data_IF_557943418755
#
_entry.id   IF_557943418755
#
_cell.length_a   1.000
_cell.length_b   1.000
_cell.length_c   1.000
_cell.angle_alpha   90.00
_cell.angle_beta   90.00
_cell.angle_gamma   90.00
#
_symmetry.space_group_name_H-M   'P 1'
#
loop_
_entity.id
_entity.type
_entity.pdbx_description
1 polymer ?
#
# COMPACT_ATOMS: atom_id res chain seq x y z
N UNK A 1 -31.82 -49.59 36.07
CA UNK A 1 -33.92 -49.89 35.34
C UNK A 1 -34.89 -48.99 35.41
N UNK A 2 -34.86 -48.55 34.32
CA UNK A 2 -36.03 -48.25 33.56
C UNK A 2 -36.66 -46.57 34.47
N UNK A 3 -37.69 -45.65 34.28
CA UNK A 3 -37.77 -45.45 32.79
C UNK A 3 -37.89 -43.35 33.08
N UNK A 4 -37.56 -42.46 32.18
CA UNK A 4 -38.52 -41.67 31.36
C UNK A 4 -39.28 -40.61 31.85
N UNK A 5 -38.78 -39.63 31.26
CA UNK A 5 -40.06 -38.68 30.26
C UNK A 5 -40.56 -37.20 30.68
N UNK A 6 -39.74 -36.26 30.02
CA UNK A 6 -40.70 -35.18 29.15
C UNK A 6 -41.00 -33.64 29.42
N UNK A 7 -40.49 -32.91 28.87
CA UNK A 7 -40.62 -31.73 28.65
C UNK A 7 -41.98 -31.11 28.85
N UNK A 8 -42.31 -29.85 29.81
CA UNK A 8 -43.72 -28.85 28.99
C UNK A 8 -43.47 -28.06 29.71
N UNK A 9 -42.98 -26.86 29.26
CA UNK A 9 -43.91 -25.44 30.06
C UNK A 9 -43.38 -24.63 28.87
N UNK A 10 -44.31 -24.26 27.79
CA UNK A 10 -45.03 -23.20 26.89
C UNK A 10 -45.88 -22.14 27.26
N UNK A 11 -45.35 -20.92 27.07
CA UNK A 11 -46.63 -19.91 26.75
C UNK A 11 -46.95 -19.39 28.51
N UNK A 12 -46.66 -17.99 27.87
CA UNK A 12 -47.08 -16.58 27.46
C UNK A 12 -46.36 -15.44 27.71
N UNK A 13 -46.12 -14.62 27.08
CA UNK A 13 -46.92 -13.33 26.91
C UNK A 13 -45.76 -12.26 25.65
N UNK A 14 -46.91 -11.96 24.91
CA UNK A 14 -46.26 -11.09 23.79
C UNK A 14 -45.68 -10.69 23.20
N UNK A 15 -44.84 -10.38 22.41
CA UNK A 15 -44.92 -9.32 21.74
C UNK A 15 -44.95 -9.51 20.13
N UNK A 16 -46.39 -9.34 19.93
CA UNK A 16 -47.14 -8.97 18.89
C UNK A 16 -46.29 -7.25 18.28
N UNK A 17 -44.97 -8.22 16.84
CA UNK A 17 -44.49 -6.74 16.07
C UNK A 17 -44.51 -7.68 15.00
N UNK A 18 -45.27 -7.95 13.79
CA UNK A 18 -45.14 -7.38 12.55
C UNK A 18 -43.72 -8.63 12.24
N UNK A 19 -44.02 -9.90 12.24
CA UNK A 19 -42.94 -10.75 10.98
C UNK A 19 -42.43 -10.02 9.68
N UNK A 20 -41.90 -9.08 9.51
CA UNK A 20 -41.28 -8.97 8.36
C UNK A 20 -40.53 -9.63 8.24
N UNK A 21 -41.05 -10.80 7.50
CA UNK A 21 -40.18 -11.99 7.27
C UNK A 21 -39.17 -11.59 6.07
N UNK A 22 -38.48 -10.52 5.91
CA UNK A 22 -37.45 -10.24 4.75
C UNK A 22 -36.23 -11.14 5.39
N UNK A 23 -35.37 -12.03 5.38
CA UNK A 23 -34.34 -12.42 5.88
C UNK A 23 -32.83 -11.98 5.01
N UNK A 24 -33.51 -11.44 3.92
CA UNK A 24 -32.41 -10.81 3.14
C UNK A 24 -32.15 -9.23 3.06
N UNK A 25 -33.20 -8.84 4.18
CA UNK A 25 -32.50 -7.48 4.50
C UNK A 25 -31.85 -7.11 5.92
N UNK A 26 -31.43 -6.09 6.06
CA UNK A 26 -31.02 -5.34 7.36
C UNK A 26 -31.85 -4.34 7.90
N UNK A 27 -32.41 -5.14 9.55
CA UNK A 27 -32.79 -4.51 10.24
C UNK A 27 -32.96 -3.13 10.76
N UNK A 28 -31.50 -2.62 10.39
CA UNK A 28 -30.90 -1.32 10.76
C UNK A 28 -31.43 -0.47 9.40
N UNK A 29 -31.22 -0.70 8.36
CA UNK A 29 -31.33 0.09 7.03
C UNK A 29 -32.51 0.09 6.13
N UNK A 30 -33.09 -1.72 6.39
CA UNK A 30 -33.48 -1.86 4.95
C UNK A 30 -33.12 -2.09 4.30
N UNK A 31 -31.79 -2.30 3.90
CA UNK A 31 -30.91 -2.68 2.78
C UNK A 31 -30.41 -4.06 2.51
N UNK A 32 -31.05 -4.73 1.66
CA UNK A 32 -30.65 -5.91 0.90
C UNK A 32 -28.77 -6.17 1.70
N UNK A 33 -28.44 -7.46 1.89
CA UNK A 33 -27.77 -8.06 2.18
C UNK A 33 -26.25 -8.66 1.00
N UNK A 34 -25.43 -8.40 0.83
CA UNK A 34 -24.66 -8.54 0.09
C UNK A 34 -23.58 -9.44 0.60
N UNK A 35 -22.15 -10.19 -0.47
CA UNK A 35 -21.24 -10.68 -0.12
C UNK A 35 -19.65 -9.97 0.51
N UNK A 36 -20.21 -8.87 0.08
CA UNK A 36 -18.63 -7.21 0.06
C UNK A 36 -19.11 -6.40 1.16
N UNK A 37 -19.84 -6.11 0.78
CA UNK A 37 -20.09 -4.14 1.29
C UNK A 37 -21.30 -4.88 2.81
N UNK A 38 -22.25 -4.73 2.28
CA UNK A 38 -23.53 -4.84 3.25
C UNK A 38 -23.70 -6.79 3.78
N UNK A 39 -22.44 -7.07 4.09
CA UNK A 39 -22.65 -8.39 4.53
C UNK A 39 -22.81 -8.78 6.06
N UNK A 40 -24.07 -9.77 5.98
CA UNK A 40 -25.05 -9.67 7.67
C UNK A 40 -23.71 -10.52 8.68
N UNK A 41 -23.22 -9.69 9.85
CA UNK A 41 -23.33 -9.88 11.06
C UNK A 41 -23.79 -9.47 12.42
N UNK A 42 -23.12 -10.83 13.39
CA UNK A 42 -23.93 -11.36 14.64
C UNK A 42 -23.00 -10.15 15.64
N UNK A 43 -24.08 -9.50 16.55
CA UNK A 43 -23.62 -8.71 17.78
C UNK A 43 -23.51 -9.90 18.46
N UNK A 44 -22.72 -9.88 19.78
CA UNK A 44 -23.09 -10.70 20.73
C UNK A 44 -23.88 -11.08 21.68
N UNK A 45 -25.35 -10.54 21.23
CA UNK A 45 -26.61 -10.55 21.48
C UNK A 45 -27.05 -11.38 20.55
N UNK A 46 -26.92 -11.76 19.43
CA UNK A 46 -27.55 -12.54 18.78
C UNK A 46 -28.23 -12.09 17.24
N UNK A 47 -28.50 -11.02 17.30
CA UNK A 47 -28.90 -9.75 16.42
C UNK A 47 -28.00 -9.57 15.02
N UNK A 48 -28.23 -9.47 14.16
CA UNK A 48 -27.10 -9.36 12.55
C UNK A 48 -28.07 -8.37 12.14
N UNK A 49 -26.50 -7.51 11.53
CA UNK A 49 -26.71 -6.17 10.98
C UNK A 49 -25.86 -5.88 10.01
N UNK A 50 -26.11 -4.86 8.99
CA UNK A 50 -25.27 -4.79 8.09
C UNK A 50 -23.81 -4.56 8.27
N UNK A 51 -22.73 -5.16 7.30
CA UNK A 51 -21.28 -4.71 7.75
C UNK A 51 -20.79 -3.38 7.91
N UNK A 52 -21.88 -2.62 6.91
CA UNK A 52 -21.70 -0.85 6.91
C UNK A 52 -22.50 -0.52 8.19
N UNK A 53 -23.40 -1.20 8.92
CA UNK A 53 -24.27 -0.05 9.54
C UNK A 53 -23.59 -0.19 10.80
N UNK A 54 -23.19 -1.59 11.31
CA UNK A 54 -22.06 -1.65 12.26
C UNK A 54 -20.56 -0.68 12.24
N UNK A 55 -20.65 -0.67 11.17
CA UNK A 55 -19.04 -0.10 10.65
C UNK A 55 -19.40 1.90 11.82
N UNK A 56 -20.06 1.94 10.49
CA UNK A 56 -20.76 3.30 11.10
C UNK A 56 -21.39 3.59 12.46
N UNK A 57 -21.89 2.58 13.26
CA UNK A 57 -21.94 2.78 14.95
C UNK A 57 -20.72 2.04 15.88
N UNK A 58 -19.62 1.91 15.22
CA UNK A 58 -18.31 1.82 15.86
C UNK A 58 -17.73 2.69 16.67
N UNK A 59 -18.20 3.68 17.77
CA UNK A 59 -18.09 4.60 18.66
C UNK A 59 -17.17 3.39 19.93
N UNK A 60 -16.65 2.90 20.57
CA UNK A 60 -16.22 1.91 21.64
C UNK A 60 -17.02 1.19 22.18
N UNK A 61 -18.27 1.51 21.82
CA UNK A 61 -19.83 0.89 22.24
C UNK A 61 -21.12 1.23 21.56
N UNK A 62 -21.24 -0.18 21.16
CA UNK A 62 -22.21 -0.53 20.36
C UNK A 62 -23.39 -0.21 20.73
N UNK A 63 -24.64 -0.03 20.95
CA UNK A 63 -26.23 -0.36 21.24
C UNK A 63 -27.02 -0.96 20.23
N UNK A 64 -27.78 -2.56 20.72
CA UNK A 64 -28.38 -3.31 19.79
C UNK A 64 -29.71 -2.15 19.67
N UNK A 65 -29.54 -2.04 18.00
CA UNK A 65 -30.84 -1.33 17.89
C UNK A 65 -32.87 -2.32 18.09
N UNK A 66 -32.23 -3.54 18.40
CA UNK A 66 -33.36 -4.31 18.30
C UNK A 66 -33.43 -4.82 19.96
N UNK A 67 -32.59 -5.16 20.87
CA UNK A 67 -32.72 -6.16 22.47
C UNK A 67 -31.79 -4.55 23.40
N UNK A 68 -31.58 -3.47 22.62
CA UNK A 68 -30.81 -2.20 23.65
C UNK A 68 -29.40 -2.94 24.54
N UNK A 69 -28.61 -4.45 23.99
CA UNK A 69 -27.71 -4.47 25.14
C UNK A 69 -26.57 -4.06 24.23
N UNK A 70 -25.51 -3.37 25.09
CA UNK A 70 -24.33 -2.69 24.82
C UNK A 70 -23.21 -3.74 24.21
N UNK A 71 -22.56 -3.61 22.81
CA UNK A 71 -21.53 -4.19 22.86
C UNK A 71 -20.27 -3.35 22.44
N UNK A 72 -18.70 -4.00 23.27
CA UNK A 72 -17.52 -2.91 23.15
C UNK A 72 -16.99 -3.30 21.71
N UNK A 73 -16.60 -2.90 20.94
CA UNK A 73 -15.91 -3.42 19.86
C UNK A 73 -15.45 -1.66 19.45
N UNK A 74 -13.71 -2.33 19.31
CA UNK A 74 -12.88 -1.41 18.25
C UNK A 74 -12.64 -1.11 17.13
N UNK A 75 -13.62 -2.79 16.51
CA UNK A 75 -12.89 -2.64 14.63
C UNK A 75 -14.14 -3.95 14.14
N UNK A 76 -15.07 -4.06 13.53
CA UNK A 76 -15.96 -4.48 12.60
C UNK A 76 -15.35 -6.27 12.75
N UNK A 77 -14.39 -6.22 12.27
CA UNK A 77 -13.84 -7.90 12.62
C UNK A 77 -14.50 -8.52 14.22
N UNK A 78 -14.54 -7.86 14.80
CA UNK A 78 -15.03 -8.19 16.17
C UNK A 78 -16.36 -9.39 16.38
N UNK A 79 -16.85 -8.50 15.52
CA UNK A 79 -18.34 -8.90 15.07
C UNK A 79 -17.94 -10.21 13.99
N UNK A 80 -18.68 -11.35 14.23
CA UNK A 80 -18.72 -12.45 13.53
C UNK A 80 -19.80 -12.79 12.03
N UNK A 81 -19.58 -12.90 10.85
CA UNK A 81 -20.02 -12.95 9.44
C UNK A 81 -21.34 -14.09 10.01
N UNK A 82 -22.31 -13.44 9.79
CA UNK A 82 -23.52 -14.32 10.15
C UNK A 82 -23.94 -15.30 8.78
N UNK A 83 -22.77 -16.90 8.46
CA UNK A 83 -23.44 -17.27 7.31
C UNK A 83 -24.17 -18.02 7.17
N UNK A 84 -25.25 -18.43 8.20
CA UNK A 84 -26.66 -18.97 7.66
C UNK A 84 -27.49 -17.87 6.82
N UNK A 85 -27.17 -16.90 7.81
CA UNK A 85 -28.19 -15.75 6.67
C UNK A 85 -27.60 -15.53 5.18
N UNK A 86 -26.67 -16.07 4.99
CA UNK A 86 -26.07 -15.79 3.48
C UNK A 86 -26.59 -16.63 3.01
N UNK A 87 -26.49 -18.52 3.30
CA UNK A 87 -27.16 -19.57 3.03
C UNK A 87 -28.74 -19.24 2.29
N UNK A 88 -29.71 -18.33 3.77
CA UNK A 88 -30.82 -18.47 3.70
C UNK A 88 -30.79 -17.54 2.46
N UNK A 89 -30.52 -16.34 2.07
CA UNK A 89 -30.79 -15.62 1.21
C UNK A 89 -30.66 -16.34 -0.29
N UNK A 90 -29.45 -17.03 -0.74
CA UNK A 90 -29.25 -18.06 -1.55
C UNK A 90 -30.45 -19.10 -1.98
N UNK A 91 -30.94 -19.31 -0.97
CA UNK A 91 -32.29 -19.94 -1.17
C UNK A 91 -33.74 -19.64 -1.20
N UNK A 92 -33.54 -18.50 -0.65
CA UNK A 92 -34.92 -17.73 -1.21
C UNK A 92 -34.96 -17.01 -2.43
N UNK A 93 -33.76 -16.43 -2.99
CA UNK A 93 -33.80 -16.43 -4.40
C UNK A 93 -33.99 -17.35 -5.25
N UNK A 94 -33.64 -18.85 -5.05
CA UNK A 94 -33.94 -19.82 -5.74
C UNK A 94 -35.42 -20.20 -5.73
N UNK A 95 -35.97 -20.29 -4.15
CA UNK A 95 -37.37 -20.31 -4.19
C UNK A 95 -38.41 -19.64 -4.96
N UNK A 96 -38.27 -18.17 -5.16
CA UNK A 96 -38.50 -16.96 -5.28
C UNK A 96 -38.99 -17.53 -7.21
N UNK A 97 -37.50 -18.00 -8.01
CA UNK A 97 -37.54 -18.20 -9.02
C UNK A 97 -39.11 -19.54 -9.86
N UNK A 98 -39.07 -20.26 -8.80
CA UNK A 98 -39.33 -21.63 -9.05
C UNK A 98 -40.93 -21.10 -8.88
N UNK A 99 -41.44 -20.30 -8.06
CA UNK A 99 -42.59 -20.10 -7.65
C UNK A 99 -43.53 -18.95 -9.15
N UNK A 100 -42.34 -17.75 -9.37
CA UNK A 100 -42.69 -16.69 -10.50
C UNK A 100 -42.51 -17.52 -11.66
N UNK A 101 -42.22 -18.24 -12.32
CA UNK A 101 -41.23 -19.21 -13.56
C UNK A 101 -42.60 -19.74 -13.63
N UNK A 102 -43.43 -20.32 -12.74
CA UNK A 102 -44.68 -21.34 -13.20
C UNK A 102 -45.95 -20.45 -13.48
N UNK A 103 -46.11 -19.57 -12.58
CA UNK A 103 -46.88 -18.40 -12.98
C UNK A 103 -46.82 -17.56 -14.38
N UNK A 104 -45.44 -17.22 -14.51
CA UNK A 104 -45.23 -16.77 -16.12
C UNK A 104 -45.26 -18.01 -17.07
N UNK A 105 -45.18 -18.90 -17.08
CA UNK A 105 -45.01 -19.94 -17.97
C UNK A 105 -46.86 -20.08 -18.31
N UNK A 106 -47.33 -19.92 -17.43
CA UNK A 106 -49.42 -20.06 -17.81
C UNK A 106 -49.57 -18.69 -18.16
N UNK A 107 -48.92 -17.59 -18.34
CA UNK A 107 -49.47 -16.55 -18.31
C UNK A 107 -48.87 -16.34 -20.22
N UNK A 108 -47.44 -17.13 -20.30
CA UNK A 108 -46.99 -17.20 -21.81
C UNK A 108 -48.26 -17.86 -22.50
N UNK A 109 -48.61 -19.17 -22.16
CA UNK A 109 -49.26 -20.35 -22.98
C UNK A 109 -50.64 -19.27 -23.26
N UNK A 110 -51.29 -17.91 -22.67
CA UNK A 110 -52.33 -17.63 -23.56
C UNK A 110 -51.82 -16.56 -24.52
N UNK A 111 -51.12 -15.89 -24.34
CA UNK A 111 -50.45 -14.80 -24.86
C UNK A 111 -50.10 -15.52 -26.26
N UNK A 112 -49.47 -16.49 -26.03
CA UNK A 112 -48.96 -17.19 -27.51
C UNK A 112 -50.28 -18.10 -28.69
N UNK A 113 -51.39 -18.11 -28.36
CA UNK A 113 -52.10 -18.77 -29.57
C UNK A 113 -52.67 -17.38 -30.47
N UNK A 114 -51.79 -17.45 -31.62
CA UNK A 114 -52.58 -16.41 -32.59
C UNK A 114 -51.06 -15.91 -33.37
N UNK A 115 -50.21 -16.24 -32.95
CA UNK A 115 -48.83 -15.30 -33.52
C UNK A 115 -48.43 -16.40 -34.68
N UNK A 116 -48.32 -15.56 -35.91
CA UNK A 116 -47.85 -16.69 -37.04
C UNK A 116 -46.43 -17.30 -36.86
N UNK A 117 -45.87 -18.21 -37.08
CA UNK A 117 -45.08 -19.33 -37.07
C UNK A 117 -43.45 -18.07 -37.41
N UNK A 118 -43.99 -17.38 -38.17
CA UNK A 118 -42.65 -15.90 -38.79
C UNK A 118 -42.48 -15.31 -37.75
N UNK A 119 -43.00 -15.15 -37.25
CA UNK A 119 -42.70 -13.80 -35.90
C UNK A 119 -42.09 -14.80 -35.20
N UNK A 120 -42.40 -16.09 -34.65
CA UNK A 120 -41.88 -16.67 -33.63
C UNK A 120 -40.22 -17.08 -34.43
N UNK A 121 -40.12 -17.07 -35.00
CA UNK A 121 -39.29 -17.45 -35.78
C UNK A 121 -38.01 -16.38 -35.82
N UNK A 122 -38.90 -15.27 -36.21
CA UNK A 122 -37.79 -13.82 -35.72
C UNK A 122 -37.53 -13.51 -34.28
N UNK A 123 -38.64 -13.55 -33.81
CA UNK A 123 -38.06 -13.66 -31.93
C UNK A 123 -36.91 -14.19 -31.69
N UNK A 124 -37.41 -15.43 -32.18
CA UNK A 124 -36.05 -16.82 -31.80
C UNK A 124 -34.59 -16.42 -32.30
N UNK A 125 -34.73 -15.52 -33.64
CA UNK A 125 -33.76 -15.26 -34.12
C UNK A 125 -32.85 -14.16 -33.50
N UNK A 126 -33.48 -12.65 -32.90
CA UNK A 126 -33.33 -11.95 -32.05
C UNK A 126 -33.15 -12.26 -30.53
N UNK A 127 -33.52 -13.09 -30.16
CA UNK A 127 -33.31 -14.13 -29.18
C UNK A 127 -31.81 -14.41 -28.94
N UNK A 128 -31.52 -15.65 -29.98
CA UNK A 128 -29.99 -15.65 -30.10
C UNK A 128 -29.10 -14.82 -30.47
N UNK A 129 -29.32 -13.78 -31.29
CA UNK A 129 -28.59 -12.23 -31.77
C UNK A 129 -28.30 -11.61 -30.21
N UNK A 130 -29.12 -11.71 -29.19
CA UNK A 130 -29.37 -11.26 -28.06
C UNK A 130 -28.51 -11.49 -27.27
N UNK A 131 -28.88 -12.68 -27.45
CA UNK A 131 -27.55 -13.94 -26.25
C UNK A 131 -25.95 -13.94 -26.44
N UNK A 132 -25.87 -13.62 -27.78
CA UNK A 132 -25.00 -13.75 -28.20
C UNK A 132 -24.21 -12.39 -27.92
N UNK A 133 -24.56 -11.39 -27.92
CA UNK A 133 -24.17 -10.08 -27.91
C UNK A 133 -24.17 -10.07 -26.38
N UNK A 134 -24.93 -10.16 -25.17
CA UNK A 134 -24.86 -10.69 -23.82
C UNK A 134 -23.56 -11.57 -23.37
N UNK A 135 -23.36 -13.06 -24.16
CA UNK A 135 -21.79 -13.24 -24.21
C UNK A 135 -20.37 -12.41 -24.70
N UNK A 136 -20.77 -11.52 -25.67
CA UNK A 136 -19.42 -10.80 -25.80
C UNK A 136 -19.20 -9.68 -25.16
N UNK A 137 -20.16 -9.16 -24.45
CA UNK A 137 -20.18 -8.26 -23.34
C UNK A 137 -19.30 -8.64 -22.13
N UNK A 138 -20.31 -9.96 -21.52
CA UNK A 138 -19.39 -10.45 -20.63
C UNK A 138 -17.71 -10.85 -20.77
N UNK A 139 -17.50 -11.60 -22.01
CA UNK A 139 -15.97 -11.57 -22.37
C UNK A 139 -15.24 -10.20 -22.08
N UNK A 140 -15.73 -8.78 -22.69
CA UNK A 140 -15.15 -7.72 -22.59
C UNK A 140 -15.18 -7.15 -21.27
N UNK A 141 -16.07 -7.22 -20.38
CA UNK A 141 -16.23 -7.27 -19.21
C UNK A 141 -14.60 -7.84 -18.36
N UNK A 142 -14.74 -9.27 -18.10
CA UNK A 142 -13.99 -10.15 -18.16
C UNK A 142 -12.30 -9.32 -18.63
N UNK A 143 -12.13 -9.03 -19.86
CA UNK A 143 -11.00 -8.94 -20.48
C UNK A 143 -10.64 -7.79 -19.77
N UNK A 144 -11.73 -6.41 -19.55
CA UNK A 144 -11.41 -5.49 -18.87
C UNK A 144 -11.17 -5.55 -17.74
N UNK A 145 -11.70 -5.91 -16.67
CA UNK A 145 -11.16 -6.63 -15.40
C UNK A 145 -10.10 -7.30 -15.15
N UNK A 146 -9.51 -7.89 -16.43
CA UNK A 146 -7.80 -8.64 -16.38
C UNK A 146 -6.85 -7.18 -16.86
N UNK A 147 -7.15 -6.59 -17.40
CA UNK A 147 -6.35 -5.41 -17.82
C UNK A 147 -6.53 -4.49 -16.75
N UNK A 148 -7.20 -3.86 -16.14
CA UNK A 148 -7.62 -3.54 -14.64
C UNK A 148 -6.62 -3.84 -14.02
N UNK A 149 -6.80 -5.11 -13.34
CA UNK A 149 -6.07 -5.85 -12.34
C UNK A 149 -4.09 -5.32 -13.00
N UNK A 150 -3.60 -5.66 -14.03
CA UNK A 150 -2.78 -5.46 -14.70
C UNK A 150 -2.16 -3.77 -14.58
N UNK A 151 -3.23 -3.19 -14.93
CA UNK A 151 -2.82 -1.24 -15.20
C UNK A 151 -2.45 -1.15 -13.37
N UNK A 152 -3.19 -1.72 -12.43
CA UNK A 152 -2.94 -1.69 -10.91
C UNK A 152 -1.97 -2.13 -10.27
N UNK A 153 -1.55 -3.49 -11.04
CA UNK A 153 -0.09 -3.94 -10.55
C UNK A 153 1.14 -3.46 -11.01
N UNK A 154 1.13 -2.46 -12.40
CA UNK A 154 1.95 -1.63 -13.00
C UNK A 154 2.32 -0.30 -11.88
N UNK A 155 0.97 0.01 -11.73
CA UNK A 155 1.04 1.36 -11.07
C UNK A 155 2.16 0.85 -9.41
N UNK A 156 1.43 -0.09 -9.00
CA UNK A 156 1.99 -0.62 -7.53
C UNK A 156 3.71 -0.62 -8.01
N UNK A 157 3.87 -1.38 -8.89
CA UNK A 157 5.66 -1.39 -9.20
C UNK A 157 6.27 -0.04 -9.37
N UNK A 158 5.37 0.87 -10.06
CA UNK A 158 6.25 1.93 -10.25
C UNK A 158 6.50 2.72 -9.10
N UNK A 159 5.50 2.41 -7.98
CA UNK A 159 5.56 3.34 -6.34
C UNK A 159 6.19 2.97 -6.22
N UNK A 160 6.17 1.28 -5.84
CA UNK A 160 7.85 0.69 -5.33
C UNK A 160 9.24 1.42 -5.87
N UNK A 161 9.18 1.35 -6.74
CA UNK A 161 10.50 1.80 -7.31
C UNK A 161 10.82 3.19 -7.06
N UNK A 162 9.94 4.22 -6.84
CA UNK A 162 9.53 5.45 -6.35
C UNK A 162 10.06 5.79 -4.86
N UNK A 163 9.37 4.80 -4.29
CA UNK A 163 9.68 4.80 -2.69
C UNK A 163 11.22 4.32 -2.36
N UNK A 164 12.11 3.44 -3.54
CA UNK A 164 13.63 2.99 -3.60
C UNK A 164 14.00 4.48 -4.22
N UNK A 165 13.60 5.14 -4.94
CA UNK A 165 14.83 5.58 -5.18
C UNK A 165 14.77 7.33 -4.18
N UNK A 166 13.42 7.53 -3.50
CA UNK A 166 13.25 8.34 -2.33
C UNK A 166 14.33 7.97 -1.31
N UNK A 167 14.23 6.62 -1.06
CA UNK A 167 15.44 6.24 0.01
C UNK A 167 16.81 6.32 -0.51
N UNK A 168 16.79 6.60 -1.63
CA UNK A 168 18.76 6.96 -1.89
C UNK A 168 18.98 8.14 -1.78
N UNK A 169 17.80 9.25 -2.04
CA UNK A 169 17.82 10.19 -2.02
C UNK A 169 18.72 10.77 -1.00
N UNK A 170 17.36 10.38 0.07
CA UNK A 170 17.88 10.67 1.63
C UNK A 170 19.01 10.20 2.39
N UNK A 171 19.05 9.16 1.59
CA UNK A 171 20.99 8.53 1.92
C UNK A 171 21.61 9.63 1.49
N UNK A 172 21.72 9.90 0.01
CA UNK A 172 23.25 10.51 -0.34
C UNK A 172 22.68 12.31 0.27
N UNK A 173 21.35 12.68 0.79
CA UNK A 173 21.44 13.88 1.64
C UNK A 173 22.08 13.76 2.76
N UNK A 174 22.25 12.57 3.53
CA UNK A 174 22.57 12.13 4.87
C UNK A 174 24.07 12.31 4.69
N UNK A 175 24.82 12.01 3.95
CA UNK A 175 26.23 11.44 3.53
C UNK A 175 26.83 13.53 2.95
N UNK A 176 25.49 13.90 2.27
CA UNK A 176 26.06 15.27 2.27
C UNK A 176 26.16 16.31 3.66
N UNK A 177 25.38 15.80 4.67
CA UNK A 177 25.00 16.57 5.76
C UNK A 177 26.52 16.10 6.48
N UNK A 178 26.99 14.67 6.26
CA UNK A 178 28.26 14.45 7.59
C UNK A 178 29.50 14.61 6.21
N UNK A 179 29.08 14.86 5.04
CA UNK A 179 30.37 15.90 4.58
C UNK A 179 30.80 17.07 4.95
N UNK A 180 29.67 18.05 5.08
CA UNK A 180 29.47 19.67 5.87
C UNK A 180 30.09 19.57 7.26
N UNK A 181 30.07 18.92 7.98
CA UNK A 181 30.50 18.53 9.11
C UNK A 181 32.20 17.83 9.68
N UNK A 182 32.34 17.41 8.72
CA UNK A 182 33.65 16.58 8.62
C UNK A 182 34.45 17.97 7.91
N UNK A 183 33.76 18.67 6.49
CA UNK A 183 34.38 19.69 6.14
C UNK A 183 34.64 20.92 7.15
N UNK A 184 33.77 21.38 7.65
CA UNK A 184 33.75 22.14 8.78
C UNK A 184 34.42 22.08 10.30
N UNK A 185 34.83 20.45 10.65
CA UNK A 185 35.71 19.96 12.26
C UNK A 185 36.99 20.29 11.19
N UNK A 186 37.41 20.13 9.80
CA UNK A 186 39.07 20.56 9.21
C UNK A 186 39.02 21.95 9.42
N UNK A 187 38.03 22.49 8.41
CA UNK A 187 38.23 23.84 8.56
C UNK A 187 38.54 24.12 10.19
N UNK A 188 38.12 24.70 10.49
CA UNK A 188 37.96 24.40 12.65
C UNK A 188 39.47 24.22 12.96
N UNK A 189 40.06 22.82 12.95
CA UNK A 189 41.23 22.63 13.11
C UNK A 189 42.42 23.17 12.22
N UNK A 190 42.09 23.44 11.12
CA UNK A 190 43.02 24.10 10.32
C UNK A 190 43.34 25.50 10.56
N UNK A 191 42.43 26.25 11.15
CA UNK A 191 42.50 27.42 11.87
C UNK A 191 42.98 27.26 13.32
N UNK A 192 43.27 26.46 14.01
CA UNK A 192 43.82 26.32 15.54
C UNK A 192 45.13 26.08 15.06
N UNK A 193 45.71 25.04 13.76
CA UNK A 193 46.94 24.93 13.75
C UNK A 193 47.76 25.96 12.95
N UNK A 194 47.45 26.62 12.38
CA UNK A 194 47.52 27.75 11.58
C UNK A 194 47.97 28.94 12.42
N UNK A 195 47.03 28.89 13.84
CA UNK A 195 47.41 30.21 14.94
C UNK A 195 48.34 29.56 15.66
N UNK A 196 48.78 27.99 15.86
CA UNK A 196 49.95 27.64 16.77
C UNK A 196 50.84 28.09 15.80
N UNK A 197 50.83 27.13 14.43
CA UNK A 197 51.94 27.76 13.84
C UNK A 197 52.43 29.07 13.83
N UNK A 198 51.79 30.05 13.78
CA UNK A 198 52.27 31.27 13.75
C UNK A 198 52.62 31.81 15.08
N UNK A 199 51.99 31.18 16.53
CA UNK A 199 52.87 31.50 17.52
C UNK A 199 54.23 30.68 17.65
N UNK A 200 54.23 29.58 17.35
CA UNK A 200 55.39 28.80 17.06
C UNK A 200 56.86 30.16 16.58
N UNK A 201 56.11 30.68 15.09
CA UNK A 201 57.27 31.51 14.46
C UNK A 201 57.41 32.93 15.09
N UNK A 202 56.87 33.74 15.26
CA UNK A 202 56.64 34.87 16.74
C UNK A 202 58.27 34.10 17.60
N UNK A 203 58.08 32.63 18.15
CA UNK A 203 58.60 32.84 19.07
C UNK A 203 59.94 32.42 18.57
N UNK A 204 60.19 31.74 17.50
CA UNK A 204 61.46 31.52 16.76
C UNK A 204 61.99 32.85 16.50
N UNK A 205 61.41 34.02 15.78
CA UNK A 205 62.36 35.15 15.58
C UNK A 205 62.48 35.56 16.78
N UNK A 206 61.79 35.48 18.23
CA UNK A 206 62.32 36.14 19.33
C UNK A 206 63.44 35.19 19.85
N UNK A 207 63.98 34.17 19.51
CA UNK A 207 65.09 33.16 19.92
C UNK A 207 66.03 33.73 18.93
N UNK A 208 65.92 34.70 18.21
CA UNK A 208 67.12 35.11 17.23
C UNK A 208 67.62 36.44 17.87
N UNK A 209 66.58 36.81 18.57
CA UNK A 209 67.33 38.31 19.57
C UNK A 209 68.00 38.09 20.89
N UNK A 210 67.98 36.77 21.39
CA UNK A 210 68.74 36.52 22.71
C UNK A 210 70.25 36.43 22.99
N UNK A 211 70.60 37.31 23.68
CA UNK A 211 72.18 37.26 23.94
C UNK A 211 72.84 37.49 25.27
N UNK A 212 71.69 36.85 26.30
CA UNK A 212 72.19 36.60 27.63
C UNK A 212 72.06 35.31 27.71
N UNK A 213 72.99 34.74 28.70
CA UNK A 213 72.80 33.35 29.03
C UNK A 213 71.58 32.83 30.28
N UNK A 214 71.00 33.96 31.08
CA UNK A 214 70.25 34.35 31.60
C UNK A 214 68.75 34.32 31.22
N UNK A 215 68.82 34.68 29.87
CA UNK A 215 67.50 34.83 28.81
C UNK A 215 67.81 33.20 28.07
N UNK A 216 68.87 32.95 27.87
CA UNK A 216 68.59 31.70 27.11
C UNK A 216 68.17 30.46 28.31
N UNK A 217 68.15 30.69 29.40
CA UNK A 217 67.71 29.64 30.44
C UNK A 217 66.22 29.38 30.70
N UNK A 218 65.75 30.87 30.56
CA UNK A 218 64.66 31.18 30.59
C UNK A 218 63.67 30.68 29.13
N UNK A 219 64.13 31.26 27.82
CA UNK A 219 64.17 30.76 26.77
C UNK A 219 63.17 28.96 26.60
N UNK A 220 64.76 28.33 27.43
CA UNK A 220 64.57 26.82 26.88
C UNK A 220 63.40 26.35 27.71
N UNK A 221 63.11 27.04 28.77
CA UNK A 221 62.02 26.12 29.68
C UNK A 221 60.46 26.76 29.29
N UNK A 222 60.16 27.98 28.28
CA UNK A 222 59.12 28.37 27.95
C UNK A 222 58.98 27.32 26.12
N UNK A 223 60.27 27.12 26.07
CA UNK A 223 60.20 26.72 24.46
C UNK A 223 59.79 24.92 24.84
N UNK A 224 60.04 24.03 25.90
CA UNK A 224 59.20 22.62 26.50
C UNK A 224 58.23 22.73 26.15
N UNK A 225 57.30 24.30 26.81
CA UNK A 225 55.77 24.16 26.70
C UNK A 225 55.15 24.21 25.18
N UNK A 226 56.05 25.28 24.38
CA UNK A 226 55.42 25.36 23.46
C UNK A 226 55.51 23.82 22.48
N UNK A 227 56.64 23.35 22.40
CA UNK A 227 56.84 21.75 21.59
C UNK A 227 55.64 20.93 21.83
N UNK A 228 55.27 20.64 23.32
CA UNK A 228 54.55 19.82 23.68
C UNK A 228 53.04 20.35 23.01
N UNK A 229 52.61 21.56 22.96
CA UNK A 229 51.23 22.30 22.21
C UNK A 229 51.17 21.84 21.38
N UNK A 230 52.82 22.27 20.88
CA UNK A 230 52.67 21.68 18.63
C UNK A 230 52.48 20.15 18.54
N UNK A 231 53.01 19.05 19.07
CA UNK A 231 52.89 18.00 19.28
C UNK A 231 51.87 17.36 19.49
N UNK A 232 50.86 17.94 20.79
CA UNK A 232 50.05 17.90 20.69
C UNK A 232 48.58 18.22 19.82
N UNK A 233 48.73 19.43 18.95
CA UNK A 233 47.61 19.75 17.50
C UNK A 233 48.24 18.61 16.58
N UNK A 234 49.25 18.54 16.75
CA UNK A 234 49.76 17.31 16.05
C UNK A 234 48.90 16.00 15.53
N UNK A 235 48.98 15.38 17.05
CA UNK A 235 48.53 14.04 17.21
C UNK A 235 47.10 14.13 16.97
N UNK A 236 46.43 15.11 17.56
CA UNK A 236 44.85 15.69 17.17
C UNK A 236 44.89 15.40 15.64
N UNK A 237 45.32 16.34 14.77
CA UNK A 237 45.17 15.96 13.72
C UNK A 237 45.22 14.78 12.91
N UNK A 238 45.87 13.91 13.58
CA UNK A 238 46.33 12.14 13.43
C UNK A 238 45.65 11.72 13.18
N UNK A 239 44.25 12.03 14.93
CA UNK A 239 43.56 10.59 15.64
C UNK A 239 42.58 10.99 14.92
N UNK A 240 42.21 12.43 14.85
CA UNK A 240 40.61 12.96 14.45
C UNK A 240 40.58 12.86 13.00
N UNK A 241 41.13 12.86 11.53
CA UNK A 241 41.08 13.06 10.55
C UNK A 241 41.78 12.23 10.03
N UNK A 242 41.30 11.50 8.38
CA UNK A 242 39.88 11.56 8.69
C UNK A 242 39.25 10.69 8.73
N UNK A 243 37.88 10.87 9.48
CA UNK A 243 36.71 10.60 9.89
C UNK A 243 36.66 9.18 8.71
N UNK A 244 37.09 8.26 8.86
CA UNK A 244 37.34 6.67 7.96
C UNK A 244 35.83 6.25 7.71
N UNK A 245 34.87 6.53 8.82
CA UNK A 245 33.50 6.11 9.12
C UNK A 245 32.70 6.91 7.61
N UNK A 246 33.00 8.44 8.23
CA UNK A 246 32.30 9.51 6.81
C UNK A 246 32.70 9.30 5.67
N UNK A 247 34.34 9.35 5.62
CA UNK A 247 34.45 8.38 4.00
C UNK A 247 34.19 7.93 3.31
N UNK A 248 34.07 6.24 4.13
CA UNK A 248 33.43 5.36 3.77
C UNK A 248 32.22 5.10 3.64
N UNK A 249 31.32 5.73 4.18
CA UNK A 249 30.22 5.80 3.75
C UNK A 249 29.59 6.80 2.90
N UNK A 250 30.30 7.81 2.93
CA UNK A 250 30.20 8.79 1.61
C UNK A 250 30.75 8.23 0.01
N UNK A 251 31.50 7.21 -0.35
CA UNK A 251 32.09 6.52 -1.12
C UNK A 251 30.99 5.22 -1.50
N UNK A 252 30.52 4.20 -0.35
CA UNK A 252 29.27 3.98 -0.90
C UNK A 252 28.29 4.16 -1.11
N UNK A 253 28.04 5.13 -0.78
CA UNK A 253 26.38 5.67 -1.17
C UNK A 253 26.45 6.43 -2.63
N UNK A 254 27.73 7.02 -2.63
CA UNK A 254 28.08 7.63 -4.19
C UNK A 254 28.14 6.44 -4.92
N UNK A 255 28.77 5.07 -5.00
CA UNK A 255 28.94 4.11 -5.78
C UNK A 255 27.45 3.49 -5.97
N UNK A 256 26.83 3.36 -5.27
CA UNK A 256 25.45 2.81 -5.05
C UNK A 256 24.72 3.74 -6.25
N UNK A 257 24.69 4.96 -5.66
CA UNK A 257 23.74 5.79 -6.64
C UNK A 257 23.99 6.31 -8.11
N UNK A 258 25.47 5.61 -8.01
CA UNK A 258 26.08 5.84 -9.48
C UNK A 258 25.42 4.66 -10.66
N UNK A 259 25.93 3.65 -9.83
CA UNK A 259 25.46 2.10 -10.82
C UNK A 259 24.22 2.64 -10.79
N UNK A 260 23.35 3.02 -10.51
CA UNK A 260 21.86 2.87 -10.46
C UNK A 260 21.53 3.74 -11.51
N UNK A 261 22.18 4.90 -11.54
CA UNK A 261 22.07 5.86 -12.60
C UNK A 261 22.21 5.20 -13.89
N UNK A 262 23.42 4.51 -13.90
CA UNK A 262 24.01 4.32 -15.20
C UNK A 262 22.97 2.94 -15.76
N UNK A 263 22.50 2.25 -14.44
CA UNK A 263 21.83 1.27 -14.97
C UNK A 263 20.13 2.13 -15.58
N UNK A 264 19.92 3.07 -15.35
CA UNK A 264 18.68 3.83 -15.44
C UNK A 264 18.54 4.41 -17.09
N UNK A 265 20.07 5.15 -17.25
CA UNK A 265 20.42 6.22 -18.24
C UNK A 265 20.06 4.91 -19.30
N UNK A 266 21.35 3.64 -19.41
CA UNK A 266 21.36 2.92 -20.36
C UNK A 266 19.65 2.44 -20.75
N UNK A 267 18.78 2.30 -20.20
CA UNK A 267 17.62 1.65 -20.52
C UNK A 267 16.65 2.74 -20.95
N UNK A 268 16.67 4.24 -20.65
CA UNK A 268 16.31 5.05 -21.31
C UNK A 268 16.62 5.08 -22.83
N UNK A 269 18.01 5.37 -22.86
CA UNK A 269 18.72 5.68 -24.13
C UNK A 269 18.50 4.79 -25.56
N UNK A 270 17.66 3.39 -25.17
CA UNK A 270 17.36 2.15 -25.51
C UNK A 270 15.78 2.44 -26.07
N UNK A 271 14.70 3.70 -25.89
CA UNK A 271 13.78 3.85 -25.45
C UNK A 271 13.52 4.60 -27.02
N UNK A 272 14.99 4.75 -27.61
CA UNK A 272 13.87 5.41 -29.13
C UNK A 272 13.24 5.42 -30.01
N UNK A 273 11.88 5.95 -29.79
CA UNK A 273 11.07 6.46 -30.58
C UNK A 273 9.78 5.27 -31.85
N UNK A 274 10.12 3.96 -31.32
CA UNK A 274 9.79 3.51 -32.89
C UNK A 274 8.50 2.40 -32.68
N UNK A 275 7.86 2.55 -31.30
CA UNK A 275 6.60 1.66 -31.34
C UNK A 275 5.43 1.97 -31.46
N UNK A 276 5.29 2.82 -32.68
CA UNK A 276 3.39 3.46 -32.63
C UNK A 276 2.59 1.76 -33.05
N UNK A 277 2.41 1.70 -31.55
CA UNK A 277 1.33 0.42 -31.61
C UNK A 277 -0.27 0.98 -31.88
N UNK A 278 -0.56 0.38 -33.09
CA UNK A 278 -1.73 0.69 -33.92
C UNK A 278 -3.05 -0.01 -33.00
N UNK A 279 -4.17 0.93 -32.99
CA UNK A 279 -5.03 0.45 -31.94
C UNK A 279 -6.43 -0.44 -32.08
N UNK A 280 -6.23 -0.56 -33.95
CA UNK A 280 -6.87 -1.22 -34.57
C UNK A 280 -6.86 -2.56 -34.07
N UNK A 281 -8.30 -3.07 -34.35
CA UNK A 281 -8.79 -4.58 -34.40
C UNK A 281 -8.69 -6.04 -33.35
N UNK A 282 -8.21 -5.55 -32.62
CA UNK A 282 -7.53 -6.39 -31.03
C UNK A 282 -8.47 -6.07 -30.10
N UNK A 283 -7.97 -7.61 -29.46
CA UNK A 283 -9.46 -7.55 -27.94
C UNK A 283 -8.03 -6.79 -27.38
N UNK A 284 -8.32 -6.35 -26.30
CA UNK A 284 -7.47 -5.73 -24.64
C UNK A 284 -6.72 -6.83 -24.50
N UNK A 285 -6.54 -7.75 -24.22
CA UNK A 285 -5.19 -8.68 -24.27
C UNK A 285 -4.33 -9.08 -24.97
N UNK A 286 -4.86 -8.87 -26.20
CA UNK A 286 -3.82 -8.83 -27.01
C UNK A 286 -2.93 -7.33 -27.29
N UNK A 287 -3.39 -6.81 -27.69
CA UNK A 287 -2.78 -5.29 -27.33
C UNK A 287 -1.92 -5.10 -25.55
N UNK A 288 -2.23 -5.38 -24.80
CA UNK A 288 -1.43 -5.96 -23.37
C UNK A 288 -0.20 -7.16 -23.66
N UNK A 289 -0.48 -8.07 -24.34
CA UNK A 289 0.74 -8.85 -24.70
C UNK A 289 1.83 -8.01 -25.98
N UNK A 290 1.07 -7.53 -26.69
CA UNK A 290 2.07 -6.92 -27.72
C UNK A 290 2.68 -6.05 -26.86
N UNK A 291 2.44 -4.76 -26.19
CA UNK A 291 3.07 -3.87 -24.86
C UNK A 291 3.84 -4.66 -23.97
N UNK A 292 3.50 -5.88 -23.35
CA UNK A 292 4.38 -6.67 -22.75
C UNK A 292 5.88 -7.21 -23.28
N UNK A 293 5.54 -8.21 -24.43
CA UNK A 293 6.32 -8.57 -25.10
C UNK A 293 7.44 -7.49 -26.05
N UNK A 294 6.51 -6.45 -26.06
CA UNK A 294 7.79 -4.95 -26.84
C UNK A 294 8.87 -4.83 -25.44
N UNK A 295 8.58 -4.71 -24.67
CA UNK A 295 8.82 -4.19 -23.03
C UNK A 295 10.16 -5.40 -22.37
N UNK A 296 9.54 -6.85 -23.11
CA UNK A 296 10.34 -8.20 -22.71
C UNK A 296 11.35 -8.61 -23.75
N UNK A 297 11.27 -8.02 -24.80
CA UNK A 297 12.27 -8.25 -25.93
C UNK A 297 13.71 -7.21 -25.38
N UNK A 298 13.06 -6.06 -24.75
CA UNK A 298 14.30 -4.84 -24.68
C UNK A 298 15.24 -5.35 -23.43
N UNK A 299 14.91 -6.66 -22.66
CA UNK A 299 15.41 -6.95 -21.43
C UNK A 299 16.50 -7.71 -21.81
N UNK A 300 16.63 -8.37 -22.97
CA UNK A 300 17.37 -9.56 -23.21
C UNK A 300 18.91 -8.90 -24.46
N UNK A 301 18.85 -7.46 -24.94
CA UNK A 301 19.54 -7.36 -25.66
C UNK A 301 20.65 -5.97 -25.20
#
# INVERSE_FOLDING_TARGET
>A
MVSDSCCTLLISHNCSTLMDNRPEKCKACDENYDKVQRRPRSLTCGHTFCSQCIEKSIKKIITCPICKAEHRATALTQFPINYEIEALIKNFKGAQLTSAEALLAKSRQDRTRGISKKLWSSVEEDKSSISNLITKCEEALSQLGKYQGQVRDWKTQHHQLQDRLYDLLEQNKAVIELLEQEDASVVNMATEVEAAKKQLQTRLECLDTVNTAKEVTITISEDDQYNVEAEGWIQKCQEVFPDVNTVCTSVKVHETISNALDMMTTEVDATDASVLLENSGSTIMEKVERITRVISLKKLT
#
